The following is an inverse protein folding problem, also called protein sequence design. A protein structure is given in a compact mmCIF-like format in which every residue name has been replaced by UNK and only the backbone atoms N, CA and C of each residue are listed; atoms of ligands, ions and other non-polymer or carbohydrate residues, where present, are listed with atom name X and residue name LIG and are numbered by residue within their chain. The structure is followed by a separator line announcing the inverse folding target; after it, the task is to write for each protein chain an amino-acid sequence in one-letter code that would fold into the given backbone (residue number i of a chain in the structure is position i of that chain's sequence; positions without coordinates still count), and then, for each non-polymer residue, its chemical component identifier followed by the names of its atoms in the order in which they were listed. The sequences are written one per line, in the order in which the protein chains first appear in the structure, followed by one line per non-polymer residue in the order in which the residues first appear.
data_IF_669082214181
#
_entry.id   IF_669082214181
#
_cell.length_a   1.000
_cell.length_b   1.000
_cell.length_c   1.000
_cell.angle_alpha   90.00
_cell.angle_beta   90.00
_cell.angle_gamma   90.00
#
_symmetry.space_group_name_H-M   'P 1'
#
loop_
_entity.id
_entity.type
_entity.pdbx_description
1 polymer ?
#
# COMPACT_ATOMS: atom_id res chain seq x y z
N UNK A 1 -13.34 -11.03 -16.42
CA UNK A 1 -13.01 -9.45 -16.72
C UNK A 1 -11.24 -9.56 -16.15
N UNK A 2 -10.81 -9.07 -17.06
CA UNK A 2 -9.33 -8.77 -17.15
C UNK A 2 -8.88 -7.84 -16.04
N UNK A 3 -7.37 -7.61 -15.87
CA UNK A 3 -6.39 -6.85 -15.21
C UNK A 3 -6.49 -5.71 -16.28
N UNK A 4 -6.15 -5.45 -17.04
CA UNK A 4 -6.42 -4.86 -18.76
C UNK A 4 -7.77 -4.16 -18.47
N UNK A 5 -8.14 -4.69 -18.70
CA UNK A 5 -9.99 -4.35 -18.86
C UNK A 5 -10.17 -3.48 -18.26
N UNK A 6 -9.89 -3.91 -16.69
CA UNK A 6 -10.40 -3.00 -15.12
C UNK A 6 -9.70 -1.53 -15.27
N UNK A 7 -8.33 -1.23 -15.97
CA UNK A 7 -7.13 -0.31 -16.16
C UNK A 7 -7.57 0.70 -16.99
N UNK A 8 -7.92 -0.20 -18.08
CA UNK A 8 -8.83 0.65 -19.34
C UNK A 8 -9.96 1.35 -18.93
N UNK A 9 -11.24 0.97 -17.87
CA UNK A 9 -12.03 1.49 -17.49
C UNK A 9 -11.63 2.82 -16.72
N UNK A 10 -10.62 2.46 -15.53
CA UNK A 10 -10.58 3.31 -14.61
C UNK A 10 -9.78 4.48 -15.99
N UNK A 11 -9.12 4.20 -16.59
CA UNK A 11 -8.48 5.92 -17.62
C UNK A 11 -10.05 6.67 -18.10
N UNK A 12 -10.95 5.56 -18.65
CA UNK A 12 -12.27 6.27 -19.36
C UNK A 12 -13.17 6.67 -18.08
N UNK A 13 -12.55 6.65 -16.77
CA UNK A 13 -14.11 7.22 -15.87
C UNK A 13 -14.27 8.78 -16.39
N UNK A 14 -14.94 9.10 -16.01
CA UNK A 14 -15.52 11.02 -16.20
C UNK A 14 -14.36 11.51 -14.52
N UNK A 15 -14.56 12.85 -14.41
CA UNK A 15 -13.24 13.19 -13.28
C UNK A 15 -13.84 13.26 -11.66
N UNK A 16 -14.84 13.21 -11.90
CA UNK A 16 -16.08 13.10 -10.74
C UNK A 16 -16.10 11.54 -10.48
N UNK A 17 -16.08 10.84 -11.21
CA UNK A 17 -16.43 9.04 -10.44
C UNK A 17 -14.65 8.65 -10.45
N UNK A 18 -13.66 9.55 -10.95
CA UNK A 18 -12.39 9.21 -10.70
C UNK A 18 -12.05 9.62 -9.28
N UNK A 19 -12.47 10.80 -8.92
CA UNK A 19 -12.02 11.28 -7.88
C UNK A 19 -12.69 10.82 -6.41
N UNK A 20 -14.26 10.07 -6.94
CA UNK A 20 -14.66 9.32 -6.00
C UNK A 20 -14.09 7.75 -6.01
N UNK A 21 -13.57 7.44 -7.10
CA UNK A 21 -12.38 6.08 -6.62
C UNK A 21 -11.17 6.54 -6.03
N UNK A 22 -10.88 7.06 -6.16
CA UNK A 22 -9.68 8.08 -5.42
C UNK A 22 -9.48 8.08 -3.99
N UNK A 23 -10.74 8.39 -3.53
CA UNK A 23 -11.14 9.43 -2.26
C UNK A 23 -11.52 7.63 -1.46
N UNK A 24 -12.45 6.90 -2.15
CA UNK A 24 -12.55 5.59 -1.89
C UNK A 24 -11.12 4.50 -1.17
N UNK A 25 -10.54 4.29 -2.92
CA UNK A 25 -9.04 3.75 -2.83
C UNK A 25 -8.31 4.12 -1.44
N UNK A 26 -8.12 5.46 -1.11
CA UNK A 26 -7.55 6.28 -0.31
C UNK A 26 -7.97 5.21 1.50
N UNK A 27 -9.53 5.35 1.64
CA UNK A 27 -9.48 5.08 2.81
C UNK A 27 -9.53 3.26 2.84
N UNK A 28 -9.97 2.76 2.20
CA UNK A 28 -9.47 1.59 1.56
C UNK A 28 -8.13 0.83 2.31
N UNK A 29 -7.65 1.73 1.62
CA UNK A 29 -5.68 1.28 1.85
C UNK A 29 -5.18 1.64 3.75
N UNK A 30 -5.97 2.92 4.05
CA UNK A 30 -5.65 3.14 5.39
C UNK A 30 -6.19 1.71 6.08
N UNK A 31 -7.66 1.63 5.69
CA UNK A 31 -7.91 0.66 6.91
C UNK A 31 -7.53 -0.59 6.49
N UNK A 32 -6.85 -0.85 5.32
CA UNK A 32 -6.09 -2.27 5.12
C UNK A 32 -4.44 -2.38 6.21
N UNK A 33 -4.16 -1.21 5.74
CA UNK A 33 -2.62 -0.67 6.73
C UNK A 33 -2.94 -0.95 8.28
N UNK A 34 -3.97 -0.23 8.51
CA UNK A 34 -4.40 -0.85 10.37
C UNK A 34 -4.71 -2.14 10.40
N UNK A 35 -5.10 -2.67 10.11
CA UNK A 35 -5.45 -4.49 9.78
C UNK A 35 -4.04 -5.05 9.80
N UNK A 36 -3.42 -4.69 8.93
CA UNK A 36 -2.17 -5.32 8.58
C UNK A 36 -0.90 -5.12 9.31
N UNK A 37 -1.33 -4.09 10.05
CA UNK A 37 -0.48 -3.48 11.13
C UNK A 37 -0.99 -3.48 12.42
N UNK A 38 -1.96 -4.39 12.94
CA UNK A 38 -2.69 -4.95 14.34
C UNK A 38 -2.02 -5.95 14.91
N UNK A 39 -2.30 -6.42 15.83
CA UNK A 39 -1.57 -7.50 16.47
C UNK A 39 -2.12 -8.88 16.02
N UNK A 40 -1.29 -9.86 15.08
CA UNK A 40 -1.28 -10.51 14.83
C UNK A 40 -1.22 -10.63 13.06
N UNK A 41 -1.74 -9.17 12.58
CA UNK A 41 -1.43 -8.85 10.95
C UNK A 41 -0.49 -9.41 10.32
N UNK A 42 -0.54 -9.22 9.28
CA UNK A 42 0.43 -9.60 8.23
C UNK A 42 2.00 -8.84 8.08
N UNK A 43 1.61 -7.64 8.76
CA UNK A 43 2.82 -6.56 8.92
C UNK A 43 3.15 -6.89 9.64
N UNK A 44 2.91 -7.57 10.50
CA UNK A 44 4.39 -7.43 12.35
C UNK A 44 5.00 -8.56 11.72
N UNK A 45 4.91 -9.74 10.58
CA UNK A 45 6.37 -10.00 10.43
C UNK A 45 7.30 -9.08 9.90
N UNK A 46 7.09 -8.15 8.93
CA UNK A 46 7.87 -7.03 8.24
C UNK A 46 8.41 -6.31 9.56
N UNK A 47 7.58 -5.81 10.60
CA UNK A 47 8.25 -5.50 11.74
C UNK A 47 9.39 -5.75 12.47
N UNK A 48 9.17 -7.52 12.69
CA UNK A 48 10.51 -8.28 13.15
C UNK A 48 11.52 -7.83 12.43
N UNK A 49 11.47 -8.58 10.93
CA UNK A 49 12.63 -8.16 10.15
C UNK A 49 13.09 -7.09 10.18
N UNK A 50 12.10 -5.80 10.22
CA UNK A 50 12.68 -4.37 10.02
C UNK A 50 13.67 -4.10 11.70
N UNK A 51 12.99 -4.62 13.31
CA UNK A 51 14.09 -4.96 14.62
C UNK A 51 15.09 -5.30 14.24
N UNK A 52 15.21 -6.76 14.02
CA UNK A 52 16.25 -7.56 13.19
C UNK A 52 17.36 -6.90 12.69
N UNK A 53 16.95 -6.01 11.78
CA UNK A 53 18.21 -5.65 10.94
C UNK A 53 18.57 -3.81 11.90
N UNK A 54 17.35 -3.60 12.94
CA UNK A 54 17.67 -2.19 13.47
C UNK A 54 19.12 -3.26 14.51
N UNK A 55 18.36 -3.79 15.02
CA UNK A 55 19.82 -4.75 16.22
C UNK A 55 21.11 -4.91 15.48
N UNK A 56 20.73 -5.89 14.39
CA UNK A 56 22.13 -5.73 13.43
C UNK A 56 23.30 -4.24 13.21
N UNK A 57 22.53 -3.32 13.17
CA UNK A 57 23.11 -2.40 12.63
C UNK A 57 23.39 -1.57 11.27
N UNK A 58 21.72 -2.66 10.36
CA UNK A 58 21.89 -2.49 8.85
C UNK A 58 20.84 -1.74 8.59
N UNK A 59 20.87 -0.33 8.88
CA UNK A 59 19.90 0.92 8.31
C UNK A 59 20.03 1.21 7.03
N UNK A 60 20.90 0.64 6.02
CA UNK A 60 20.87 1.05 4.64
C UNK A 60 19.87 0.13 3.99
N UNK A 61 19.34 -0.94 4.22
CA UNK A 61 18.63 -1.90 3.33
C UNK A 61 17.31 -1.36 2.96
N UNK A 62 16.46 -0.49 4.11
CA UNK A 62 15.30 0.43 4.40
C UNK A 62 14.87 1.51 2.99
N UNK A 63 15.38 0.70 1.60
CA UNK A 63 14.97 1.92 0.59
C UNK A 63 13.62 1.87 0.61
N UNK A 64 13.01 2.71 1.22
CA UNK A 64 11.77 3.43 0.81
C UNK A 64 11.53 3.91 -0.75
N UNK A 65 11.19 2.54 -1.44
CA UNK A 65 10.81 3.19 -3.27
C UNK A 65 9.83 3.88 -3.12
N UNK A 66 9.95 5.15 -2.90
CA UNK A 66 8.52 5.88 -3.02
C UNK A 66 8.09 5.48 -4.67
N UNK A 67 7.44 5.03 -4.96
CA UNK A 67 6.99 5.55 -6.47
C UNK A 67 7.26 6.87 -6.87
N UNK A 68 8.11 6.64 -7.96
CA UNK A 68 8.41 8.14 -8.26
C UNK A 68 7.35 8.59 -9.07
N UNK A 69 6.88 10.20 -8.85
CA UNK A 69 5.92 10.46 -9.38
C UNK A 69 6.24 11.58 -10.60
#
# INVERSE_FOLDING_TARGET
MTLEAIKEAIVQLPEEERLALESWLAKAWDAQIENDFSPGGAGMALLEEVDAQIEAGNFGHFKVTRPRE
#
